data_IF_263728709680
#
_entry.id   IF_263728709680
#
_cell.length_a   1.000
_cell.length_b   1.000
_cell.length_c   1.000
_cell.angle_alpha   90.00
_cell.angle_beta   90.00
_cell.angle_gamma   90.00
#
_symmetry.space_group_name_H-M   'P 1'
#
loop_
_entity.id
_entity.type
_entity.pdbx_description
1 polymer ?
#
# COMPACT_ATOMS: atom_id res chain seq x y z
N UNK A 1 22.65 36.50 -11.71
CA UNK A 1 21.06 37.38 -11.71
C UNK A 1 20.27 36.17 -11.52
N UNK A 2 19.46 36.04 -11.47
CA UNK A 2 18.28 34.56 -11.77
C UNK A 2 17.09 35.77 -11.77
N UNK A 3 16.86 35.94 -12.99
CA UNK A 3 15.27 36.47 -13.52
C UNK A 3 13.93 35.54 -13.36
N UNK A 4 13.40 35.33 -12.38
CA UNK A 4 12.39 35.02 -12.27
C UNK A 4 11.35 35.13 -13.79
N UNK A 5 10.91 34.11 -14.18
CA UNK A 5 10.10 34.27 -15.64
C UNK A 5 9.01 34.20 -14.93
N UNK A 6 8.47 36.13 -14.58
CA UNK A 6 7.30 36.15 -14.28
C UNK A 6 5.53 35.32 -15.19
N UNK A 7 5.34 34.47 -14.14
CA UNK A 7 3.89 33.53 -14.98
C UNK A 7 3.19 34.72 -14.66
N UNK A 8 2.96 35.20 -15.67
CA UNK A 8 1.09 35.73 -15.86
C UNK A 8 0.50 35.71 -16.82
N UNK A 9 -1.02 35.22 -16.29
CA UNK A 9 -2.12 34.39 -17.94
C UNK A 9 -2.20 35.71 -18.87
N UNK A 10 -1.55 37.07 -18.62
CA UNK A 10 -1.95 37.89 -19.77
C UNK A 10 -0.47 37.73 -20.89
N UNK A 11 0.66 37.16 -20.06
CA UNK A 11 1.98 35.98 -21.02
C UNK A 11 1.69 35.33 -21.46
N UNK A 12 1.14 34.17 -20.94
CA UNK A 12 0.98 32.95 -21.12
C UNK A 12 -0.01 32.87 -22.58
N UNK A 13 -1.33 33.93 -22.45
CA UNK A 13 -1.96 33.81 -23.51
C UNK A 13 -1.44 34.05 -24.11
N UNK A 14 -0.76 35.47 -24.37
CA UNK A 14 -0.02 35.92 -26.04
C UNK A 14 1.12 34.93 -26.07
N UNK A 15 1.33 34.07 -26.03
CA UNK A 15 2.26 33.04 -26.42
C UNK A 15 1.38 31.65 -26.90
N UNK A 16 0.13 31.90 -25.72
CA UNK A 16 -0.48 30.60 -26.87
C UNK A 16 -1.16 30.83 -28.24
N UNK A 17 -1.34 32.29 -28.22
CA UNK A 17 -2.24 32.89 -29.43
C UNK A 17 -0.84 32.88 -30.26
N UNK A 18 0.62 33.19 -30.21
CA UNK A 18 1.48 33.14 -30.98
C UNK A 18 1.91 31.87 -31.44
N UNK A 19 1.83 30.76 -30.85
CA UNK A 19 1.95 29.51 -30.99
C UNK A 19 0.88 28.90 -32.32
N UNK A 20 -0.21 29.20 -31.87
CA UNK A 20 -1.66 29.00 -32.56
C UNK A 20 -1.34 29.87 -33.87
N UNK A 21 -1.08 30.26 -33.95
CA UNK A 21 -0.46 31.65 -35.06
C UNK A 21 0.53 30.81 -36.04
N UNK A 22 1.59 30.04 -35.79
CA UNK A 22 3.05 29.70 -36.17
C UNK A 22 2.33 28.34 -37.10
N UNK A 23 2.45 28.94 -38.49
CA UNK A 23 2.18 27.74 -39.34
C UNK A 23 2.53 26.82 -39.76
N UNK A 24 4.14 26.60 -39.27
CA UNK A 24 5.48 25.72 -39.00
C UNK A 24 5.15 24.66 -38.08
N UNK A 25 3.86 25.06 -37.11
CA UNK A 25 3.38 23.69 -36.11
C UNK A 25 2.70 22.61 -36.95
N UNK A 26 2.80 21.72 -36.92
CA UNK A 26 1.91 20.25 -37.28
C UNK A 26 0.73 20.32 -36.65
N UNK A 27 -0.53 20.45 -37.07
CA UNK A 27 -1.78 19.96 -36.67
C UNK A 27 -1.70 18.50 -35.70
N UNK A 28 -1.62 18.86 -34.13
CA UNK A 28 -2.10 17.77 -33.45
C UNK A 28 -3.17 16.44 -33.75
N UNK A 29 -2.96 15.85 -33.88
CA UNK A 29 -3.08 14.51 -34.39
C UNK A 29 -4.49 13.62 -33.05
N UNK A 30 -5.57 14.31 -33.61
CA UNK A 30 -6.89 13.72 -32.70
C UNK A 30 -6.98 12.39 -32.50
N UNK A 31 -6.16 11.60 -31.20
CA UNK A 31 -6.76 10.53 -31.26
C UNK A 31 -7.85 10.09 -31.46
N UNK A 32 -8.36 8.76 -32.01
CA UNK A 32 -9.46 8.16 -32.22
C UNK A 32 -9.81 7.79 -30.90
N UNK A 33 -11.22 7.48 -30.51
CA UNK A 33 -11.98 7.70 -29.10
C UNK A 33 -11.46 6.28 -28.14
N UNK A 34 -11.43 4.70 -29.34
CA UNK A 34 -10.95 3.86 -28.70
C UNK A 34 -8.93 4.44 -27.80
N UNK A 35 -8.36 4.52 -28.55
CA UNK A 35 -6.48 5.50 -28.34
C UNK A 35 -7.45 6.15 -26.67
N UNK A 36 -8.17 7.33 -26.78
CA UNK A 36 -8.40 8.03 -26.16
C UNK A 36 -9.25 7.15 -24.43
N UNK A 37 -9.74 6.26 -24.68
CA UNK A 37 -10.40 5.51 -23.45
C UNK A 37 -9.11 4.19 -23.03
N UNK A 38 -8.73 3.94 -23.88
CA UNK A 38 -7.56 3.12 -23.70
C UNK A 38 -6.33 3.96 -22.76
N UNK A 39 -5.98 5.25 -23.17
CA UNK A 39 -5.39 6.29 -22.32
C UNK A 39 -6.23 6.71 -20.83
N UNK A 40 -7.34 6.76 -20.68
CA UNK A 40 -7.76 6.80 -19.79
C UNK A 40 -7.55 5.40 -18.81
N UNK A 41 -8.16 4.20 -19.27
CA UNK A 41 -7.78 2.78 -18.56
C UNK A 41 -6.52 3.04 -18.21
N UNK A 42 -5.41 3.43 -18.63
CA UNK A 42 -3.82 3.36 -18.34
C UNK A 42 -3.68 3.86 -17.15
N UNK A 43 -3.95 5.27 -17.25
CA UNK A 43 -3.51 6.42 -15.92
C UNK A 43 -4.81 6.07 -15.03
N UNK A 44 -5.95 5.41 -14.79
CA UNK A 44 -6.86 4.79 -13.69
C UNK A 44 -5.97 3.34 -13.18
N UNK A 45 -5.31 2.27 -14.10
CA UNK A 45 -4.36 1.59 -13.38
C UNK A 45 -3.00 2.14 -13.02
N UNK A 46 -2.14 2.81 -12.98
CA UNK A 46 -1.25 3.64 -12.90
C UNK A 46 -1.58 4.05 -11.71
N UNK A 47 -2.78 5.36 -11.26
CA UNK A 47 -3.12 5.41 -10.07
C UNK A 47 -3.78 4.88 -9.07
N UNK A 48 -4.55 3.40 -9.37
CA UNK A 48 -4.74 2.46 -8.44
C UNK A 48 -3.04 1.60 -7.72
N UNK A 49 -2.67 1.62 -8.94
CA UNK A 49 -1.23 1.15 -8.40
C UNK A 49 -0.54 1.73 -7.75
N UNK A 50 -0.81 3.15 -7.57
CA UNK A 50 0.11 3.94 -6.38
C UNK A 50 -0.33 4.11 -5.30
N UNK A 51 -2.02 4.30 -5.58
CA UNK A 51 -2.90 4.27 -4.27
C UNK A 51 -2.09 2.83 -3.53
N UNK A 52 -2.58 1.47 -3.65
CA UNK A 52 -2.10 0.43 -3.37
C UNK A 52 -0.77 0.46 -2.51
N UNK A 53 0.35 0.79 -3.88
CA UNK A 53 1.65 1.20 -2.77
C UNK A 53 1.91 2.10 -1.59
N UNK A 54 1.19 3.36 -1.37
CA UNK A 54 0.91 4.15 -0.66
C UNK A 54 0.12 3.18 0.39
N UNK A 55 -0.52 2.33 0.52
CA UNK A 55 -1.56 1.83 1.54
C UNK A 55 -0.67 0.70 2.28
N UNK A 56 0.38 -0.44 1.48
CA UNK A 56 0.89 -1.01 1.24
C UNK A 56 2.55 -0.49 2.54
N UNK A 57 3.09 1.36 2.10
CA UNK A 57 3.92 1.51 2.88
C UNK A 57 3.15 2.40 3.68
N UNK A 58 1.54 2.41 4.04
CA UNK A 58 1.40 3.13 4.92
C UNK A 58 1.29 1.85 6.35
N UNK A 59 1.13 0.48 5.68
CA UNK A 59 0.81 -0.71 6.97
C UNK A 59 2.49 -1.20 7.43
N UNK A 60 3.13 -1.01 6.48
CA UNK A 60 4.48 -1.17 6.81
C UNK A 60 4.99 -0.48 7.90
N UNK A 61 4.67 0.97 8.27
CA UNK A 61 4.66 2.18 8.68
C UNK A 61 4.29 1.59 10.02
N UNK A 62 2.88 1.31 9.91
CA UNK A 62 2.26 1.27 11.18
C UNK A 62 2.93 -0.26 12.15
N UNK A 63 3.03 -1.33 11.26
CA UNK A 63 3.68 -2.11 11.72
C UNK A 63 5.12 -2.04 12.58
N UNK A 64 5.95 -1.55 11.55
CA UNK A 64 7.66 -1.37 12.27
C UNK A 64 7.00 -0.39 13.61
N UNK A 65 6.37 0.63 14.18
CA UNK A 65 5.99 0.72 15.50
C UNK A 65 5.41 -0.09 16.27
N UNK A 66 4.33 -0.74 16.03
CA UNK A 66 3.93 -1.75 16.94
C UNK A 66 3.85 -3.04 16.96
N UNK A 67 4.55 -3.61 15.84
CA UNK A 67 4.55 -5.03 15.90
C UNK A 67 5.60 -5.50 14.69
N UNK A 68 7.42 -4.53 15.09
CA UNK A 68 8.23 -4.53 14.20
C UNK A 68 8.83 -6.20 13.40
N UNK A 69 8.66 -6.98 14.58
CA UNK A 69 8.91 -8.75 14.24
C UNK A 69 7.85 -9.45 13.32
N UNK A 70 7.12 -8.74 13.00
CA UNK A 70 6.41 -9.07 12.52
C UNK A 70 6.03 -9.53 10.58
N UNK A 71 7.09 -8.34 10.46
CA UNK A 71 7.01 -8.02 8.93
C UNK A 71 8.06 -8.92 8.97
N UNK A 72 8.66 -10.48 9.63
CA UNK A 72 9.99 -11.22 9.21
C UNK A 72 8.94 -12.36 9.20
N UNK A 73 7.41 -12.63 9.44
CA UNK A 73 6.89 -14.08 9.99
C UNK A 73 6.44 -14.29 8.47
N UNK A 74 6.04 -13.46 7.89
CA UNK A 74 5.56 -13.67 6.17
C UNK A 74 6.88 -13.00 5.03
N UNK A 75 6.56 -13.72 3.99
CA UNK A 75 7.62 -13.28 2.68
C UNK A 75 6.98 -11.81 2.61
N UNK A 76 5.65 -11.54 2.67
CA UNK A 76 5.14 -10.27 2.32
C UNK A 76 4.06 -9.98 3.22
N UNK A 77 3.75 -8.92 3.97
CA UNK A 77 3.01 -8.54 5.02
C UNK A 77 1.29 -8.79 4.33
N UNK A 78 1.35 -8.12 2.91
CA UNK A 78 0.29 -8.26 1.97
C UNK A 78 -0.07 -9.58 1.48
N UNK A 79 0.63 -10.57 1.80
CA UNK A 79 -0.02 -12.31 1.43
C UNK A 79 -1.64 -12.23 2.09
N UNK A 80 -2.89 -12.72 1.80
CA UNK A 80 -4.16 -13.11 2.29
C UNK A 80 -4.03 -13.28 3.90
N UNK A 81 -3.08 -14.78 4.06
CA UNK A 81 -2.80 -15.10 5.35
C UNK A 81 -2.51 -13.72 6.01
N UNK A 82 -1.59 -12.93 5.78
CA UNK A 82 -0.98 -12.21 6.95
C UNK A 82 -2.45 -11.34 7.30
N UNK A 83 -3.04 -10.42 5.89
CA UNK A 83 -3.78 -9.64 6.25
C UNK A 83 -5.24 -10.26 6.83
N UNK A 84 -5.35 -11.44 6.69
CA UNK A 84 -6.85 -12.03 7.69
C UNK A 84 -6.54 -11.45 8.93
N UNK A 85 -5.25 -12.41 9.39
CA UNK A 85 -4.64 -12.22 10.99
C UNK A 85 -3.99 -10.82 11.13
N UNK A 86 -3.61 -9.90 10.71
CA UNK A 86 -3.97 -8.67 10.86
C UNK A 86 -5.26 -8.02 10.96
N UNK A 87 -6.31 -8.19 10.18
CA UNK A 87 -7.61 -7.96 10.23
C UNK A 87 -8.59 -8.33 11.83
N UNK A 88 -8.02 -9.51 12.18
CA UNK A 88 -8.50 -10.18 13.22
C UNK A 88 -7.93 -9.77 14.11
N UNK A 89 -6.57 -9.62 14.44
CA UNK A 89 -5.74 -9.59 15.71
C UNK A 89 -4.46 -8.35 15.52
N UNK A 90 -4.79 -7.05 15.05
CA UNK A 90 -3.77 -6.09 14.60
C UNK A 90 -3.11 -5.93 15.46
N UNK A 91 -2.75 -6.58 16.83
CA UNK A 91 -1.88 -6.10 17.59
C UNK A 91 -0.81 -7.15 18.24
N UNK A 92 -0.16 -7.38 18.91
CA UNK A 92 0.92 -8.42 19.33
C UNK A 92 0.23 -8.99 20.34
N UNK A 93 -0.46 -8.24 21.03
CA UNK A 93 -1.49 -8.93 22.62
C UNK A 93 -2.44 -9.52 21.97
N UNK A 94 -3.12 -8.81 21.04
CA UNK A 94 -4.12 -9.52 20.73
C UNK A 94 -4.04 -11.13 20.28
N UNK A 95 -2.74 -11.42 19.13
CA UNK A 95 -2.10 -12.39 18.97
C UNK A 95 -1.75 -13.52 20.22
N UNK A 96 -1.39 -12.76 20.74
CA UNK A 96 -1.02 -13.53 21.54
C UNK A 96 -2.12 -14.23 22.63
N UNK A 97 -3.35 -13.21 22.71
CA UNK A 97 -4.16 -13.77 23.47
C UNK A 97 -5.39 -14.74 23.11
N UNK A 98 -5.09 -14.94 21.35
CA UNK A 98 -5.87 -15.69 21.08
C UNK A 98 -5.68 -17.37 20.91
N UNK A 99 -6.91 -17.77 20.89
CA UNK A 99 -6.52 -19.51 20.47
C UNK A 99 -5.78 -20.02 19.88
N UNK A 100 -4.33 -20.64 20.19
CA UNK A 100 -3.93 -21.49 19.42
C UNK A 100 -4.45 -22.18 18.16
N UNK A 101 -5.75 -22.65 17.97
CA UNK A 101 -6.38 -23.52 17.09
C UNK A 101 -7.02 -22.80 16.42
N UNK A 102 -7.38 -21.67 16.34
CA UNK A 102 -8.37 -20.54 16.28
C UNK A 102 -6.58 -19.50 14.56
N UNK A 103 -5.41 -19.45 15.13
CA UNK A 103 -4.78 -18.83 14.93
C UNK A 103 -4.63 -20.00 13.26
N UNK A 104 -3.78 -21.34 13.83
CA UNK A 104 -3.74 -22.35 13.45
C UNK A 104 -4.58 -22.10 12.25
N UNK A 105 -5.92 -22.24 12.39
CA UNK A 105 -7.01 -22.64 11.20
C UNK A 105 -6.92 -21.87 9.98
N UNK A 106 -7.02 -20.45 10.33
CA UNK A 106 -7.01 -19.05 10.12
C UNK A 106 -5.71 -19.04 9.13
N UNK A 107 -4.89 -20.04 9.66
CA UNK A 107 -3.54 -19.81 8.58
C UNK A 107 -3.78 -21.06 7.57
N UNK A 108 -3.77 -22.20 7.56
CA UNK A 108 -4.21 -23.58 7.20
C UNK A 108 -5.48 -22.95 6.24
N UNK A 109 -6.42 -22.64 6.59
CA UNK A 109 -7.48 -22.94 5.50
C UNK A 109 -7.15 -21.26 4.49
N UNK A 110 -6.37 -20.45 4.75
CA UNK A 110 -6.24 -19.21 4.13
C UNK A 110 -4.84 -19.67 3.15
N UNK A 111 -3.72 -19.85 3.44
CA UNK A 111 -2.65 -20.51 2.84
C UNK A 111 -2.33 -21.48 1.92
N UNK A 112 -3.62 -23.00 1.97
CA UNK A 112 -3.53 -23.60 1.06
C UNK A 112 -2.56 -25.00 1.26
N UNK A 113 -1.65 -24.69 2.61
CA UNK A 113 -0.05 -25.16 3.06
C UNK A 113 -0.89 -26.18 4.27
N UNK A 114 0.12 -27.53 4.42
CA UNK A 114 -0.35 -27.96 5.24
C UNK A 114 0.22 -27.91 6.58
N UNK A 115 -0.93 -28.64 7.53
CA UNK A 115 -0.44 -28.00 9.05
C UNK A 115 1.06 -28.10 9.46
N UNK A 116 2.02 -28.82 9.10
CA UNK A 116 3.18 -28.09 9.44
C UNK A 116 3.49 -26.91 9.30
N UNK A 117 3.15 -27.00 8.16
CA UNK A 117 3.69 -25.27 7.68
C UNK A 117 2.82 -24.28 8.63
N UNK A 118 1.21 -24.34 8.83
CA UNK A 118 0.38 -23.37 10.05
C UNK A 118 1.16 -23.42 11.31
N UNK A 119 1.34 -24.60 11.78
CA UNK A 119 2.13 -24.67 13.09
C UNK A 119 3.60 -23.21 13.11
N UNK A 120 4.31 -24.31 12.09
CA UNK A 120 5.75 -23.03 12.06
C UNK A 120 5.13 -21.67 12.19
N UNK A 121 4.29 -20.90 11.30
CA UNK A 121 3.99 -20.03 11.16
C UNK A 121 3.58 -19.36 11.90
N UNK A 122 3.05 -20.16 13.24
CA UNK A 122 2.06 -19.82 14.40
C UNK A 122 3.00 -19.32 15.36
N UNK A 123 4.26 -20.66 15.64
CA UNK A 123 5.60 -20.34 16.57
C UNK A 123 6.30 -18.95 15.88
N UNK A 124 6.39 -18.89 14.89
CA UNK A 124 7.08 -17.19 14.38
C UNK A 124 6.30 -16.19 14.83
N UNK A 125 4.96 -16.48 14.85
CA UNK A 125 3.69 -15.02 15.03
C UNK A 125 3.83 -15.16 16.75
N UNK A 126 3.86 -16.30 17.53
CA UNK A 126 3.92 -16.34 18.86
C UNK A 126 5.40 -15.95 19.27
N UNK A 127 6.77 -16.18 18.64
CA UNK A 127 8.27 -15.50 18.73
C UNK A 127 7.49 -13.63 18.73
N UNK A 128 7.52 -13.52 17.24
CA UNK A 128 7.51 -11.85 16.62
C UNK A 128 6.51 -11.29 18.31
N UNK A 129 5.57 -11.71 17.99
CA UNK A 129 4.89 -10.68 19.59
C UNK A 129 5.26 -11.02 20.85
N UNK A 130 6.16 -11.61 21.32
CA UNK A 130 7.12 -11.62 22.38
C UNK A 130 7.77 -10.53 22.05
N UNK A 131 8.56 -10.62 21.37
CA UNK A 131 9.47 -9.71 20.69
C UNK A 131 9.07 -7.97 20.70
N UNK A 132 7.55 -8.07 20.23
CA UNK A 132 6.87 -6.48 20.21
C UNK A 132 6.60 -6.35 21.24
N UNK A 133 6.45 -7.38 22.43
CA UNK A 133 6.11 -6.84 23.99
C UNK A 133 7.52 -5.87 24.77
N UNK A 134 8.44 -6.47 23.92
CA UNK A 134 9.92 -5.27 24.71
C UNK A 134 10.08 -4.42 23.55
N UNK A 135 9.82 -4.53 22.07
CA UNK A 135 10.20 -3.65 21.12
C UNK A 135 9.12 -2.70 20.92
N UNK A 136 7.89 -3.20 20.54
CA UNK A 136 7.01 -2.50 20.31
C UNK A 136 6.30 -1.67 21.32
N UNK A 137 5.92 -0.05 20.59
CA UNK A 137 5.08 0.71 21.13
C UNK A 137 3.91 0.37 20.52
N UNK A 138 2.79 -0.47 20.77
CA UNK A 138 1.19 -0.40 20.69
C UNK A 138 0.49 0.28 21.24
N UNK A 139 -0.24 1.22 20.53
CA UNK A 139 -1.36 2.30 20.58
C UNK A 139 -2.75 1.80 20.39
N UNK A 140 -3.98 1.20 21.01
CA UNK A 140 -5.09 1.10 20.45
C UNK A 140 -5.35 1.77 18.94
N UNK A 141 -4.94 3.26 18.75
CA UNK A 141 -5.01 4.01 17.09
C UNK A 141 -4.55 3.45 16.77
N UNK A 142 -3.43 2.37 16.66
CA UNK A 142 -2.38 1.75 15.59
C UNK A 142 -3.37 0.29 15.32
N UNK A 143 -4.29 -0.17 16.14
CA UNK A 143 -5.64 -0.98 15.68
C UNK A 143 -6.19 -1.11 14.71
N UNK A 144 -6.83 0.35 14.73
CA UNK A 144 -7.61 0.54 13.77
C UNK A 144 -7.04 0.74 12.38
N UNK A 145 -5.87 1.78 12.43
CA UNK A 145 -5.02 2.13 11.42
C UNK A 145 -4.50 1.06 10.16
N UNK A 146 -3.88 -0.28 11.09
CA UNK A 146 -3.99 -1.44 10.65
C UNK A 146 -5.04 -2.44 9.69
N UNK A 147 -6.03 -2.12 10.46
CA UNK A 147 -7.51 -2.69 9.74
C UNK A 147 -8.25 -1.66 8.52
N UNK A 148 -7.33 -0.58 8.39
CA UNK A 148 -8.15 0.33 7.66
C UNK A 148 -7.14 0.23 5.83
#
# INVERSE_FOLDING_TARGET
>A
MNVRKLHNDKFDSKKAAKVGLDASLKASIVPDDAIIDLRNLVRDYYYFKDLQSAIVLKLHAELKVSFPAYLNVFSKVTTQTSLKLLEAYPLAADMLAAPKDELVETIRSTARFGETYALARYDAICTAAKDAAVFGRALPSNALRIRL
#
